data_IF_757953841961
#
_entry.id   IF_757953841961
#
_cell.length_a   1.000
_cell.length_b   1.000
_cell.length_c   1.000
_cell.angle_alpha   90.00
_cell.angle_beta   90.00
_cell.angle_gamma   90.00
#
_symmetry.space_group_name_H-M   'P 1'
#
loop_
_entity.id
_entity.type
_entity.pdbx_description
1 polymer ?
#
# COMPACT_ATOMS: atom_id res chain seq x y z
N UNK A 1 -57.66 -3.29 -10.59
CA UNK A 1 -57.02 -3.71 -9.00
C UNK A 1 -56.23 -4.63 -9.48
N UNK A 2 -55.01 -4.63 -9.29
CA UNK A 2 -53.95 -5.62 -9.50
C UNK A 2 -53.06 -6.10 -7.69
N UNK A 3 -53.15 -7.12 -7.22
CA UNK A 3 -52.86 -7.94 -6.47
C UNK A 3 -51.53 -8.04 -6.31
N UNK A 4 -51.06 -7.54 -4.96
CA UNK A 4 -49.54 -7.68 -4.62
C UNK A 4 -49.52 -9.13 -4.26
N UNK A 5 -48.47 -9.70 -4.85
CA UNK A 5 -48.46 -11.23 -4.00
C UNK A 5 -46.65 -11.06 -2.70
N UNK A 6 -47.21 -10.58 -1.77
CA UNK A 6 -45.59 -10.78 -0.86
C UNK A 6 -45.37 -12.01 -0.72
N UNK A 7 -44.27 -12.84 -1.41
CA UNK A 7 -43.58 -13.84 -0.89
C UNK A 7 -42.39 -13.69 0.19
N UNK A 8 -42.96 -14.24 1.22
CA UNK A 8 -41.94 -14.00 2.31
C UNK A 8 -40.78 -15.05 2.32
N UNK A 9 -40.01 -15.33 2.33
CA UNK A 9 -38.81 -16.29 2.77
C UNK A 9 -37.99 -16.08 4.07
N UNK A 10 -38.44 -17.20 4.59
CA UNK A 10 -38.17 -17.14 5.79
C UNK A 10 -36.36 -17.83 5.58
N UNK A 11 -35.25 -17.59 5.84
CA UNK A 11 -34.03 -18.48 5.80
C UNK A 11 -33.69 -18.50 7.49
N UNK A 12 -33.52 -19.50 7.79
CA UNK A 12 -33.84 -20.52 8.87
C UNK A 12 -31.59 -20.61 8.42
N UNK A 13 -31.06 -19.69 9.88
CA UNK A 13 -29.11 -19.90 9.85
C UNK A 13 -29.15 -20.80 10.84
N UNK A 14 -28.70 -22.15 10.89
CA UNK A 14 -28.30 -22.87 11.70
C UNK A 14 -26.71 -22.50 12.15
N UNK A 15 -26.57 -21.94 13.47
CA UNK A 15 -25.58 -21.85 13.82
C UNK A 15 -24.84 -23.19 14.34
N UNK A 16 -23.95 -23.46 13.85
CA UNK A 16 -22.72 -24.29 14.44
C UNK A 16 -21.91 -24.13 15.55
N UNK A 17 -21.83 -24.97 16.30
CA UNK A 17 -20.58 -24.75 17.30
C UNK A 17 -19.06 -24.76 17.05
N UNK A 18 -17.78 -23.84 16.42
CA UNK A 18 -16.68 -24.66 16.19
C UNK A 18 -15.83 -24.84 17.54
N UNK A 19 -15.83 -26.09 17.53
CA UNK A 19 -14.78 -26.55 18.73
C UNK A 19 -13.51 -25.96 18.72
N UNK A 20 -12.79 -25.38 19.24
CA UNK A 20 -11.49 -24.61 19.72
C UNK A 20 -10.69 -26.06 19.97
N UNK A 21 -9.99 -26.08 19.10
CA UNK A 21 -8.96 -27.48 19.41
C UNK A 21 -7.45 -26.54 19.94
N UNK A 22 -7.21 -26.61 21.14
CA UNK A 22 -6.28 -26.02 22.27
C UNK A 22 -5.07 -26.61 22.06
N UNK A 23 -4.21 -25.94 21.21
CA UNK A 23 -2.51 -26.57 20.90
C UNK A 23 -1.87 -26.47 22.73
N UNK A 24 -1.10 -28.05 22.84
CA UNK A 24 -0.49 -27.24 23.93
C UNK A 24 0.94 -27.01 23.80
N UNK A 25 1.84 -26.22 25.11
CA UNK A 25 2.82 -25.05 24.75
C UNK A 25 3.75 -25.86 24.59
N UNK A 26 4.94 -25.96 23.62
CA UNK A 26 5.86 -26.53 23.20
C UNK A 26 7.08 -26.15 24.49
N UNK A 27 7.72 -26.83 24.80
CA UNK A 27 8.94 -27.00 26.07
C UNK A 27 9.96 -26.65 25.27
N UNK A 28 10.78 -25.70 25.47
CA UNK A 28 12.21 -25.22 25.02
C UNK A 28 12.87 -26.44 24.93
N UNK A 29 14.02 -27.04 24.74
CA UNK A 29 14.86 -27.93 24.38
C UNK A 29 16.39 -28.00 25.79
N UNK A 30 16.25 -28.56 26.96
CA UNK A 30 16.88 -28.81 27.54
C UNK A 30 18.55 -29.12 27.06
N UNK A 31 19.47 -27.76 27.07
CA UNK A 31 20.64 -27.84 26.58
C UNK A 31 21.64 -28.56 27.77
N UNK A 32 22.48 -29.09 27.46
CA UNK A 32 23.38 -30.15 27.89
C UNK A 32 24.54 -29.38 28.40
N UNK A 33 24.42 -29.66 30.02
CA UNK A 33 25.41 -29.18 30.87
C UNK A 33 27.18 -29.20 30.50
N UNK A 34 27.98 -28.56 30.56
CA UNK A 34 29.53 -28.91 30.68
C UNK A 34 30.37 -28.89 31.63
N UNK A 35 31.30 -29.98 32.01
CA UNK A 35 31.76 -30.41 33.17
C UNK A 35 32.30 -29.60 33.89
N UNK A 36 32.71 -30.17 35.17
CA UNK A 36 33.43 -29.07 36.48
C UNK A 36 34.75 -29.37 36.14
N UNK A 37 35.45 -27.75 36.40
CA UNK A 37 37.18 -27.80 36.20
C UNK A 37 37.72 -27.19 37.07
N UNK A 38 38.45 -27.77 38.27
CA UNK A 38 38.65 -27.55 39.47
C UNK A 38 39.48 -25.80 39.47
N UNK A 39 38.95 -25.35 41.08
CA UNK A 39 39.74 -23.83 41.34
C UNK A 39 40.49 -24.20 42.67
N UNK A 40 41.52 -23.26 41.97
CA UNK A 40 42.34 -22.65 43.06
C UNK A 40 42.36 -21.14 43.21
N UNK A 41 42.47 -20.91 44.88
CA UNK A 41 42.28 -19.72 45.24
C UNK A 41 43.52 -18.57 45.05
N UNK A 42 42.95 -17.34 44.41
CA UNK A 42 43.99 -16.07 45.24
C UNK A 42 42.89 -14.96 45.49
N UNK A 43 43.38 -14.17 46.45
CA UNK A 43 43.55 -13.33 47.14
C UNK A 43 42.96 -11.84 46.40
N UNK A 44 42.11 -11.16 46.87
CA UNK A 44 41.77 -9.81 45.80
C UNK A 44 42.45 -8.51 46.19
N UNK A 45 42.35 -7.37 45.50
CA UNK A 45 43.24 -6.65 45.70
C UNK A 45 42.14 -5.43 45.69
N UNK A 46 41.77 -4.54 46.79
CA UNK A 46 40.74 -3.52 46.97
C UNK A 46 40.78 -2.43 45.50
N UNK A 47 39.60 -1.71 45.53
CA UNK A 47 39.47 -0.44 45.19
C UNK A 47 39.35 -0.38 43.60
N UNK A 48 38.16 -0.73 42.81
CA UNK A 48 37.64 0.11 41.77
C UNK A 48 36.13 0.38 41.51
N UNK A 49 35.82 1.68 41.56
CA UNK A 49 34.62 2.38 41.66
C UNK A 49 34.24 1.71 40.69
N UNK A 50 32.58 1.32 40.39
CA UNK A 50 32.15 1.16 39.04
C UNK A 50 31.87 2.38 37.93
N UNK A 51 32.26 2.28 36.70
CA UNK A 51 32.23 3.19 35.82
C UNK A 51 30.96 3.15 35.34
N UNK A 52 30.12 4.26 35.77
CA UNK A 52 28.80 4.85 35.25
C UNK A 52 28.74 4.40 33.89
N UNK A 53 27.80 3.43 33.11
CA UNK A 53 28.21 3.15 31.43
C UNK A 53 27.71 4.66 31.24
N UNK A 54 28.37 4.51 29.86
CA UNK A 54 28.30 5.78 28.67
C UNK A 54 27.00 5.77 28.65
N UNK A 55 25.68 6.99 28.68
CA UNK A 55 24.41 7.48 28.61
C UNK A 55 24.61 6.53 26.83
N UNK A 56 23.27 5.63 26.47
CA UNK A 56 23.27 5.21 25.22
C UNK A 56 23.20 6.03 24.17
N UNK A 57 23.87 6.22 23.08
CA UNK A 57 23.62 6.64 21.82
C UNK A 57 22.63 5.87 21.45
N UNK A 58 21.45 6.07 21.24
CA UNK A 58 20.29 5.83 20.10
C UNK A 58 21.03 5.77 19.00
N UNK A 59 21.05 4.48 18.43
CA UNK A 59 21.36 4.38 17.03
C UNK A 59 20.58 5.22 15.77
N UNK A 60 21.58 6.25 15.57
CA UNK A 60 20.85 7.41 14.51
C UNK A 60 20.04 6.33 13.64
N UNK A 61 18.60 6.80 13.44
CA UNK A 61 17.38 5.85 12.88
C UNK A 61 18.13 6.01 11.12
N UNK A 62 18.93 4.63 10.61
CA UNK A 62 19.06 4.56 9.38
C UNK A 62 18.09 4.83 8.59
N UNK A 63 18.65 5.79 7.68
CA UNK A 63 17.43 6.65 6.40
C UNK A 63 16.95 5.47 6.01
N UNK A 64 15.48 5.42 5.79
CA UNK A 64 14.47 4.45 5.56
C UNK A 64 14.50 4.17 4.21
N UNK A 65 14.82 3.13 3.65
CA UNK A 65 15.20 2.63 2.15
C UNK A 65 14.03 3.26 1.62
N UNK A 66 14.55 4.34 -0.08
CA UNK A 66 13.40 4.78 -0.22
C UNK A 66 12.27 3.63 -0.55
N UNK A 67 10.93 4.70 -0.73
CA UNK A 67 9.77 3.33 -1.06
C UNK A 67 10.30 3.03 -1.94
N UNK A 68 9.46 1.07 -2.76
CA UNK A 68 9.81 1.25 -4.08
C UNK A 68 8.80 1.83 -5.00
N UNK A 69 9.18 2.10 -6.17
CA UNK A 69 8.81 2.80 -7.05
C UNK A 69 7.31 2.37 -7.30
N UNK A 70 6.47 3.31 -8.11
CA UNK A 70 5.28 2.56 -8.41
C UNK A 70 5.54 2.58 -10.27
N UNK A 71 6.29 1.23 -10.64
CA UNK A 71 6.79 0.97 -12.27
C UNK A 71 5.68 0.07 -12.24
N UNK A 72 5.57 0.24 -13.78
CA UNK A 72 5.10 -0.99 -14.64
C UNK A 72 5.80 -1.85 -15.35
N UNK A 73 6.03 -3.53 -15.41
CA UNK A 73 7.13 -3.87 -16.50
C UNK A 73 6.54 -4.43 -17.36
N UNK A 74 5.21 -3.92 -17.30
CA UNK A 74 4.20 -4.99 -18.96
C UNK A 74 3.61 -3.38 -19.48
N UNK A 75 2.73 -3.86 -20.85
CA UNK A 75 2.99 -2.39 -21.58
C UNK A 75 1.60 -1.51 -20.94
N UNK A 76 1.19 -1.53 -20.26
CA UNK A 76 -0.36 -1.86 -19.52
C UNK A 76 -0.15 -1.95 -17.81
N UNK A 77 -0.93 -0.94 -16.98
CA UNK A 77 -1.19 -1.40 -15.84
C UNK A 77 -2.57 -0.65 -14.83
N UNK A 78 -2.60 -0.92 -13.94
CA UNK A 78 -3.37 -0.60 -12.90
C UNK A 78 -3.13 -0.23 -11.34
N UNK A 79 -3.10 1.22 -10.94
CA UNK A 79 -3.18 1.59 -9.56
C UNK A 79 -4.50 1.35 -8.89
N UNK A 80 -5.28 1.14 -8.06
CA UNK A 80 -6.02 0.87 -7.10
C UNK A 80 -5.62 1.67 -6.51
N UNK A 81 -6.65 2.40 -6.15
CA UNK A 81 -6.62 3.72 -5.32
C UNK A 81 -8.02 3.53 -3.94
N UNK A 82 -7.63 3.02 -2.90
CA UNK A 82 -9.03 3.42 -1.84
C UNK A 82 -8.89 4.55 -1.00
N UNK A 83 -9.96 5.41 -1.48
CA UNK A 83 -9.89 6.62 -0.84
C UNK A 83 -11.08 6.81 0.47
N UNK A 84 -10.93 7.32 1.57
CA UNK A 84 -12.17 7.64 2.65
C UNK A 84 -12.67 8.49 1.69
N UNK A 85 -14.53 8.50 2.28
CA UNK A 85 -15.37 9.00 1.39
C UNK A 85 -14.98 10.49 1.93
N UNK A 86 -14.82 10.84 3.05
CA UNK A 86 -14.45 12.68 3.38
C UNK A 86 -13.63 13.28 3.14
N UNK A 87 -12.58 12.54 1.99
CA UNK A 87 -11.15 12.93 1.54
C UNK A 87 -11.11 13.10 0.33
N UNK A 88 -11.89 12.52 -0.82
CA UNK A 88 -12.45 12.18 -2.28
C UNK A 88 -12.21 13.99 -2.59
N UNK A 89 -12.68 15.05 -2.12
CA UNK A 89 -12.50 16.54 -2.87
C UNK A 89 -10.81 16.68 -2.14
N UNK A 90 -10.33 16.09 -1.17
CA UNK A 90 -8.40 16.32 -1.10
C UNK A 90 -8.08 15.52 -2.24
N UNK A 91 -8.30 14.64 -2.35
CA UNK A 91 -7.83 13.54 -3.35
C UNK A 91 -7.39 14.02 -4.72
N UNK A 92 -9.00 13.72 -5.41
CA UNK A 92 -9.23 15.01 -6.97
C UNK A 92 -8.52 16.20 -6.61
N UNK A 93 -7.98 17.26 -5.76
CA UNK A 93 -7.14 18.45 -5.93
C UNK A 93 -5.66 17.66 -5.86
N UNK A 94 -5.39 16.88 -5.57
CA UNK A 94 -3.71 16.46 -5.22
C UNK A 94 -3.93 15.47 -7.08
N UNK A 95 -5.01 15.23 -7.68
CA UNK A 95 -5.21 14.32 -9.00
C UNK A 95 -4.58 15.65 -10.08
N UNK A 96 -5.59 16.65 -9.63
CA UNK A 96 -5.78 17.73 -10.39
C UNK A 96 -3.84 18.55 -10.41
N UNK A 97 -3.17 18.64 -9.35
CA UNK A 97 -1.98 19.16 -9.51
C UNK A 97 -1.12 17.99 -9.76
N UNK A 98 -0.95 16.91 -9.86
CA UNK A 98 -0.26 15.77 -10.48
C UNK A 98 -0.70 16.00 -12.05
N UNK A 99 -2.41 16.12 -12.88
CA UNK A 99 -2.33 16.77 -14.24
C UNK A 99 -1.26 17.64 -14.34
N UNK A 100 -0.93 18.99 -13.98
CA UNK A 100 -0.90 20.37 -14.13
C UNK A 100 0.70 20.15 -14.02
N UNK A 101 1.30 18.74 -12.97
CA UNK A 101 2.76 18.56 -12.91
C UNK A 101 3.17 17.98 -14.10
N UNK A 102 2.54 17.31 -14.68
CA UNK A 102 2.73 16.45 -16.07
C UNK A 102 2.85 17.42 -16.79
N UNK A 103 1.69 18.17 -17.24
CA UNK A 103 1.50 18.61 -18.79
C UNK A 103 2.54 19.75 -18.43
N UNK A 104 3.23 20.52 -17.85
CA UNK A 104 4.19 21.20 -17.44
C UNK A 104 5.82 20.58 -17.53
N UNK A 105 5.67 19.49 -17.27
CA UNK A 105 7.39 18.83 -16.99
C UNK A 105 8.04 19.06 -18.19
N UNK A 106 9.38 19.24 -17.72
CA UNK A 106 10.23 19.30 -19.30
C UNK A 106 10.65 17.99 -19.82
N UNK A 107 10.85 17.21 -18.72
CA UNK A 107 11.10 15.83 -18.94
C UNK A 107 10.17 15.23 -20.05
N UNK A 108 10.51 14.36 -20.40
CA UNK A 108 9.51 13.75 -21.26
C UNK A 108 9.25 12.23 -21.43
N UNK A 109 9.72 11.51 -20.42
CA UNK A 109 9.27 10.16 -20.11
C UNK A 109 7.47 10.77 -18.64
N UNK A 110 7.77 12.22 -18.48
CA UNK A 110 6.67 12.62 -17.66
C UNK A 110 5.55 12.70 -18.62
N UNK A 111 5.49 13.23 -19.92
CA UNK A 111 4.85 13.80 -21.04
C UNK A 111 4.75 12.53 -21.69
N UNK A 112 4.91 11.30 -21.68
CA UNK A 112 4.65 9.72 -22.39
C UNK A 112 3.67 9.33 -21.48
N UNK A 113 4.14 9.37 -19.80
CA UNK A 113 3.27 8.98 -18.65
C UNK A 113 1.79 9.71 -18.60
N UNK A 114 1.47 11.17 -18.86
CA UNK A 114 0.75 11.61 -19.27
C UNK A 114 -0.10 11.15 -20.41
N UNK A 115 0.39 10.95 -21.23
CA UNK A 115 -0.59 10.51 -23.00
C UNK A 115 -1.27 9.14 -22.11
N UNK A 116 -0.50 8.50 -21.66
CA UNK A 116 -1.58 6.53 -21.28
C UNK A 116 -1.78 6.92 -19.67
N UNK A 117 -2.26 8.15 -18.85
CA UNK A 117 -2.48 7.74 -18.06
C UNK A 117 -4.14 8.56 -17.89
N UNK A 118 -4.91 7.46 -17.97
CA UNK A 118 -6.26 7.93 -17.08
C UNK A 118 -6.84 7.95 -15.83
N UNK A 119 -7.67 8.74 -15.71
CA UNK A 119 -8.34 8.21 -13.82
C UNK A 119 -9.48 8.01 -13.77
N UNK A 120 -9.79 6.96 -13.21
CA UNK A 120 -11.84 6.84 -13.27
C UNK A 120 -11.92 6.79 -11.85
N UNK A 121 -13.15 6.90 -11.11
CA UNK A 121 -13.49 7.34 -9.97
C UNK A 121 -14.68 6.05 -9.90
N UNK A 122 -15.09 5.31 -9.18
CA UNK A 122 -15.78 4.31 -9.19
C UNK A 122 -16.85 4.83 -8.39
N UNK A 123 -19.17 4.37 -9.80
CA UNK A 123 -19.66 4.55 -8.73
C UNK A 123 -20.01 3.94 -7.98
N UNK A 124 -19.52 2.67 -8.16
CA UNK A 124 -19.61 1.51 -6.71
C UNK A 124 -18.94 1.44 -5.49
N UNK A 125 -19.80 2.05 -4.12
CA UNK A 125 -19.30 1.64 -3.84
C UNK A 125 -18.14 0.56 -2.87
N UNK A 126 -16.87 1.48 -2.47
CA UNK A 126 -15.42 0.43 -2.53
C UNK A 126 -15.89 -0.42 -1.24
N UNK A 127 -14.38 -1.30 -0.76
CA UNK A 127 -14.20 -1.60 0.44
C UNK A 127 -14.99 -1.31 1.75
N UNK A 128 -15.95 -2.19 2.87
CA UNK A 128 -15.79 -1.68 4.04
C UNK A 128 -14.76 -1.08 4.80
N UNK A 129 -14.69 0.30 5.38
CA UNK A 129 -13.23 0.73 6.34
C UNK A 129 -13.92 0.26 7.98
N UNK A 130 -12.87 0.23 8.19
CA UNK A 130 -13.06 0.14 10.17
C UNK A 130 -14.02 1.04 11.15
N UNK A 131 -14.45 2.04 10.38
CA UNK A 131 -15.43 3.24 11.03
C UNK A 131 -16.39 2.55 10.76
N UNK A 132 -17.12 1.98 9.80
CA UNK A 132 -18.40 1.05 9.39
C UNK A 132 -18.43 2.52 7.51
N UNK A 133 -17.58 3.42 7.49
CA UNK A 133 -18.21 3.36 6.29
C UNK A 133 -17.60 2.71 5.16
N UNK A 134 -17.69 3.55 3.75
CA UNK A 134 -17.17 2.51 2.55
C UNK A 134 -16.03 3.48 1.73
N UNK A 135 -15.12 3.11 1.36
CA UNK A 135 -14.15 3.51 0.86
C UNK A 135 -14.81 3.89 -0.45
N UNK A 136 -14.23 5.03 -1.26
CA UNK A 136 -14.43 5.09 -2.90
C UNK A 136 -13.11 4.78 -3.77
N UNK A 137 -13.47 3.84 -4.62
CA UNK A 137 -11.90 3.88 -5.21
C UNK A 137 -11.70 4.12 -6.16
N UNK A 138 -10.52 4.75 -6.18
CA UNK A 138 -10.04 5.84 -8.41
C UNK A 138 -9.20 4.70 -8.63
N UNK A 139 -8.92 4.50 -9.74
CA UNK A 139 -8.49 3.76 -10.78
C UNK A 139 -7.71 4.25 -11.63
N UNK A 140 -6.66 4.14 -11.87
CA UNK A 140 -5.38 4.48 -12.31
C UNK A 140 -5.08 3.40 -13.33
N UNK A 141 -5.89 3.86 -14.85
CA UNK A 141 -5.59 3.17 -15.86
C UNK A 141 -4.10 3.51 -16.49
N UNK A 142 -3.64 3.06 -16.86
CA UNK A 142 -2.22 3.43 -17.32
C UNK A 142 -2.16 2.52 -18.38
N UNK A 143 -2.07 2.65 -19.61
CA UNK A 143 -2.19 2.30 -21.25
C UNK A 143 -1.86 3.29 -22.30
N UNK A 144 -0.40 3.44 -22.96
CA UNK A 144 -0.08 2.37 -22.86
C UNK A 144 0.87 2.82 -21.67
N UNK A 145 1.83 2.01 -21.07
CA UNK A 145 2.67 2.15 -19.90
C UNK A 145 3.56 2.65 -20.50
N UNK A 146 4.70 3.53 -19.98
CA UNK A 146 5.98 3.72 -19.88
C UNK A 146 6.74 2.44 -19.23
N UNK A 147 7.84 2.10 -19.19
CA UNK A 147 8.27 0.48 -18.52
C UNK A 147 9.07 1.04 -17.81
N UNK A 148 9.07 0.88 -17.02
CA UNK A 148 10.17 1.23 -15.56
C UNK A 148 10.47 2.55 -14.92
N UNK A 149 9.74 3.17 -15.51
CA UNK A 149 9.36 4.61 -15.73
C UNK A 149 8.22 4.80 -13.90
N UNK A 150 8.52 5.57 -13.35
CA UNK A 150 8.23 5.95 -12.09
C UNK A 150 6.97 6.52 -11.85
N UNK A 151 5.23 5.93 -11.53
CA UNK A 151 4.38 6.63 -11.60
C UNK A 151 4.11 7.11 -10.05
N UNK A 152 5.05 7.41 -9.18
CA UNK A 152 4.93 7.89 -7.64
C UNK A 152 4.18 9.18 -7.66
N UNK A 153 3.24 8.86 -7.33
CA UNK A 153 2.30 10.59 -6.96
C UNK A 153 3.34 11.94 -6.57
N UNK A 154 3.74 11.18 -4.63
CA UNK A 154 4.65 12.30 -4.53
C UNK A 154 5.82 12.79 -5.29
N UNK A 155 6.98 11.28 -6.15
CA UNK A 155 7.87 11.90 -6.63
C UNK A 155 7.45 13.25 -8.17
N UNK A 156 6.36 13.01 -8.74
CA UNK A 156 5.93 13.77 -9.87
C UNK A 156 5.76 15.35 -8.96
N UNK A 157 4.88 15.18 -7.75
CA UNK A 157 4.68 16.78 -7.15
C UNK A 157 6.23 17.36 -6.45
N UNK A 158 6.82 16.17 -6.09
CA UNK A 158 8.54 17.10 -5.37
C UNK A 158 8.88 17.35 -6.57
N UNK A 159 8.46 16.88 -8.27
CA UNK A 159 9.35 17.18 -9.00
C UNK A 159 8.92 18.59 -9.80
N UNK A 160 7.74 18.79 -9.78
CA UNK A 160 6.95 20.18 -9.79
C UNK A 160 6.54 21.06 -8.88
N UNK A 161 6.46 21.20 -7.91
CA UNK A 161 6.15 21.90 -6.77
C UNK A 161 7.45 21.90 -5.26
N UNK A 162 8.46 21.69 -5.15
CA UNK A 162 9.07 21.42 -4.03
C UNK A 162 9.17 21.71 -2.96
N UNK A 163 8.58 23.67 -3.14
CA UNK A 163 7.78 23.90 -1.76
C UNK A 163 6.83 23.62 -1.37
N UNK A 164 5.90 22.98 -2.10
CA UNK A 164 4.87 22.74 -1.28
C UNK A 164 4.99 20.84 -1.69
N UNK A 165 5.56 20.60 -1.44
CA UNK A 165 5.52 19.02 -1.30
C UNK A 165 5.15 18.08 -0.30
N UNK A 166 5.40 18.83 0.96
CA UNK A 166 5.32 18.11 2.12
C UNK A 166 3.86 18.30 2.51
N UNK A 167 3.24 19.69 2.54
CA UNK A 167 1.99 19.60 2.11
C UNK A 167 0.61 18.87 1.49
N UNK A 168 1.05 18.66 0.05
CA UNK A 168 0.26 17.60 -1.13
C UNK A 168 0.92 16.12 -0.36
N UNK A 169 1.86 15.89 0.29
CA UNK A 169 2.06 14.72 0.80
C UNK A 169 1.08 14.19 1.98
N UNK A 170 1.38 15.17 2.59
CA UNK A 170 0.73 15.47 3.98
C UNK A 170 -1.45 14.62 3.87
N UNK A 171 -1.59 15.64 2.95
CA UNK A 171 -2.97 15.53 2.35
C UNK A 171 -3.06 14.20 1.76
N UNK A 172 -2.36 13.78 0.76
CA UNK A 172 -2.27 12.74 -0.11
C UNK A 172 -2.86 11.47 1.04
N UNK A 173 -1.73 11.10 2.13
CA UNK A 173 -1.11 10.10 3.08
C UNK A 173 -3.07 10.36 4.16
N UNK A 174 -3.62 11.52 4.00
CA UNK A 174 -4.57 11.30 4.71
C UNK A 174 -5.74 11.22 4.08
N UNK A 175 -5.67 11.15 2.94
CA UNK A 175 -6.88 9.76 2.00
C UNK A 175 -6.84 8.96 2.30
N UNK A 176 -5.93 8.57 2.16
CA UNK A 176 -5.85 6.72 2.26
C UNK A 176 -6.14 6.38 3.83
N UNK A 177 -6.83 5.23 3.65
CA UNK A 177 -7.35 4.13 5.30
C UNK A 177 -5.63 3.59 5.77
N UNK A 178 -6.19 3.46 6.97
CA UNK A 178 -4.15 3.12 7.73
C UNK A 178 -4.23 1.96 6.93
N UNK A 179 -5.20 0.70 6.40
CA UNK A 179 -4.85 -0.35 5.65
C UNK A 179 -5.05 -0.73 4.33
N UNK A 180 -4.05 -1.28 3.23
CA UNK A 180 -4.99 -1.12 2.35
C UNK A 180 -5.34 -0.24 0.98
N UNK A 181 -4.85 1.02 0.91
CA UNK A 181 -4.83 2.13 0.70
C UNK A 181 -4.55 2.28 -0.84
N UNK A 182 -3.13 1.46 -1.17
CA UNK A 182 -3.44 1.42 -3.08
C UNK A 182 -2.54 -0.24 -3.17
N UNK A 183 -2.80 -0.31 -4.58
CA UNK A 183 -2.29 -1.39 -5.20
C UNK A 183 -2.23 -1.07 -6.61
N UNK A 184 -0.75 -2.30 -6.85
CA UNK A 184 -0.64 -1.95 -8.19
C UNK A 184 -0.79 -2.85 -9.10
N UNK A 185 -0.89 -3.25 -10.31
CA UNK A 185 -1.69 -4.73 -11.11
C UNK A 185 -0.29 -4.62 -12.73
N UNK A 186 0.13 -5.53 -12.97
CA UNK A 186 0.74 -5.64 -14.65
C UNK A 186 -0.20 -5.71 -15.04
N UNK A 187 -0.48 -5.62 -16.39
CA UNK A 187 -1.38 -5.89 -17.44
C UNK A 187 -1.18 -6.62 -18.67
N UNK A 188 -1.82 -7.11 -19.19
CA UNK A 188 -1.09 -8.63 -20.51
C UNK A 188 -2.36 -8.17 -21.35
N UNK A 189 -2.31 -7.92 -22.04
CA UNK A 189 -3.09 -8.02 -23.73
C UNK A 189 -3.21 -9.24 -24.04
N UNK A 190 -4.45 -9.94 -23.99
CA UNK A 190 -4.37 -11.42 -24.23
C UNK A 190 -5.54 -11.23 -25.57
N UNK A 191 -5.82 -10.89 -25.53
CA UNK A 191 -6.69 -10.05 -27.60
C UNK A 191 -7.81 -8.81 -27.24
N UNK A 192 -7.82 -8.63 -28.37
CA UNK A 192 -9.14 -7.70 -28.53
C UNK A 192 -10.52 -8.26 -29.25
N UNK A 193 -11.55 -7.47 -29.15
CA UNK A 193 -12.78 -8.34 -29.49
C UNK A 193 -13.10 -7.61 -30.69
N UNK A 194 -12.47 -6.50 -31.34
CA UNK A 194 -12.39 -6.52 -32.98
C UNK A 194 -12.12 -7.43 -33.56
N UNK A 195 -13.23 -7.74 -34.23
CA UNK A 195 -13.09 -9.08 -35.38
C UNK A 195 -11.89 -8.14 -36.27
N UNK A 196 -11.28 -9.14 -36.94
CA UNK A 196 -9.81 -8.50 -38.04
C UNK A 196 -10.97 -8.09 -38.92
N UNK A 197 -10.30 -6.95 -39.80
CA UNK A 197 -11.01 -6.62 -40.56
C UNK A 197 -10.88 -7.58 -41.76
N UNK A 198 -12.09 -7.90 -42.35
CA UNK A 198 -11.83 -9.31 -43.27
C UNK A 198 -11.04 -9.11 -44.59
N UNK A 199 -10.07 -10.01 -44.79
CA UNK A 199 -9.32 -10.05 -45.71
C UNK A 199 -10.42 -10.48 -47.05
N UNK A 200 -10.98 -9.61 -47.81
CA UNK A 200 -11.14 -10.03 -48.88
C UNK A 200 -10.79 -10.95 -49.92
N UNK A 201 -11.01 -11.74 -49.88
CA UNK A 201 -10.60 -12.87 -50.99
C UNK A 201 -10.91 -12.01 -52.46
#
# INVERSE_FOLDING_TARGET
MRSLVISTFVLAVALAPAAALAQPPQQPPTGTQPPTGTQPPTTPPSGQQPATPPSGQQPAAQPAAPAPGRTFSSDAGMLFNMIKPDKTADFEAIIAKVKQALANSPNPVRKQQAAGWKVFKSVEPGMPLPDGTRAVLYIFLIDPAVKDADYTITKILQEAFPSEVQDLYNKLVACYPQQGGQSIVNLQLIGTMTAAPGGGQ
#
